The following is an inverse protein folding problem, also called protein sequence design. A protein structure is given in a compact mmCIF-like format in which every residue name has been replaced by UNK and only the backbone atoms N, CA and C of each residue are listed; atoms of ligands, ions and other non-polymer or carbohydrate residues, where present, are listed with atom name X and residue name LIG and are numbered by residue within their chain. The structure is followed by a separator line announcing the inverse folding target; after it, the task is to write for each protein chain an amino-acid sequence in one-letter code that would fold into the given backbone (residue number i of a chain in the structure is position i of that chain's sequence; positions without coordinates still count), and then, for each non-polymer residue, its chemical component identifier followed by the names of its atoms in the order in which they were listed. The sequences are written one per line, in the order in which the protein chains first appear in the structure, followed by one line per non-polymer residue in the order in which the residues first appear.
data_IF_083760010630
#
_entry.id   IF_083760010630
#
_cell.length_a   1.000
_cell.length_b   1.000
_cell.length_c   1.000
_cell.angle_alpha   90.00
_cell.angle_beta   90.00
_cell.angle_gamma   90.00
#
_symmetry.space_group_name_H-M   'P 1'
#
loop_
_entity.id
_entity.type
_entity.pdbx_description
1 polymer ?
#
# COMPACT_ATOMS: atom_id res chain seq x y z
N UNK A 1 -2.52 -16.18 0.86
CA UNK A 1 -3.32 -14.92 1.34
C UNK A 1 -3.02 -15.03 -0.55
N UNK A 2 -4.08 -14.36 -1.16
CA UNK A 2 -3.57 -13.83 -2.44
C UNK A 2 -4.81 -13.06 -3.57
N UNK A 3 -4.19 -11.74 -3.70
CA UNK A 3 -4.98 -10.94 -4.66
C UNK A 3 -4.44 -9.90 -5.33
N UNK A 4 -5.36 -9.92 -6.56
CA UNK A 4 -4.69 -9.17 -7.60
C UNK A 4 -4.90 -7.63 -6.85
N UNK A 5 -4.35 -7.04 -7.89
CA UNK A 5 -3.80 -5.47 -7.60
C UNK A 5 -3.17 -4.58 -8.94
N UNK A 6 -3.67 -3.23 -8.88
CA UNK A 6 -2.73 -2.88 -9.81
C UNK A 6 -2.19 -1.28 -9.80
N UNK A 7 -1.03 -1.29 -9.57
CA UNK A 7 0.44 -0.26 -9.59
C UNK A 7 -0.07 0.90 -10.79
N UNK A 8 -0.55 1.94 -10.06
CA UNK A 8 -1.01 3.33 -10.89
C UNK A 8 0.45 3.46 -11.57
N UNK A 9 0.73 4.20 -12.54
CA UNK A 9 1.49 4.94 -13.30
C UNK A 9 0.76 6.45 -13.40
N UNK A 10 -0.26 5.87 -14.22
CA UNK A 10 -0.99 7.60 -14.54
C UNK A 10 -2.52 7.00 -14.10
N UNK A 11 -3.45 7.58 -14.34
CA UNK A 11 -5.35 7.85 -14.32
C UNK A 11 -5.63 6.49 -14.76
N UNK A 12 -4.94 6.15 -16.05
CA UNK A 12 -5.79 5.16 -17.03
C UNK A 12 -4.65 4.24 -17.29
N UNK A 13 -3.36 4.09 -16.80
CA UNK A 13 -2.80 3.08 -17.00
C UNK A 13 -1.35 2.59 -15.95
N UNK A 14 -0.58 1.39 -15.93
CA UNK A 14 -0.21 0.66 -14.62
C UNK A 14 -0.10 -0.69 -14.98
N UNK A 15 0.46 -1.24 -14.07
CA UNK A 15 0.76 -2.91 -13.81
C UNK A 15 -0.05 -3.60 -12.79
N UNK A 16 -0.35 -4.44 -13.53
CA UNK A 16 -1.00 -5.70 -12.50
C UNK A 16 -0.05 -6.11 -11.55
N UNK A 17 -0.25 -6.45 -10.77
CA UNK A 17 -0.03 -6.74 -9.38
C UNK A 17 -0.50 -8.23 -8.80
N UNK A 18 -0.12 -9.22 -8.86
CA UNK A 18 -0.09 -10.62 -7.68
C UNK A 18 0.01 -10.01 -6.52
N UNK A 19 -0.50 -10.20 -5.33
CA UNK A 19 -0.05 -9.69 -3.97
C UNK A 19 -0.05 -11.33 -3.69
N UNK A 20 0.88 -11.99 -2.44
CA UNK A 20 1.16 -12.83 -2.46
C UNK A 20 1.32 -12.65 -0.31
N UNK A 21 1.43 -13.74 -0.07
CA UNK A 21 1.87 -14.05 1.50
C UNK A 21 3.19 -13.20 1.74
N UNK A 22 3.70 -13.46 0.77
CA UNK A 22 5.62 -13.36 0.75
C UNK A 22 5.77 -11.96 0.52
N UNK A 23 5.08 -11.24 -0.98
CA UNK A 23 5.36 -10.22 -1.64
C UNK A 23 4.65 -10.06 -2.63
N UNK A 24 4.52 -8.78 -3.38
CA UNK A 24 4.02 -8.08 -4.76
C UNK A 24 4.79 -8.81 -5.77
N UNK A 25 3.83 -9.11 -6.71
CA UNK A 25 4.12 -9.22 -7.82
C UNK A 25 3.87 -9.17 -9.34
N UNK A 26 4.92 -8.41 -10.22
CA UNK A 26 4.36 -7.73 -11.11
C UNK A 26 3.88 -8.96 -12.55
N UNK A 27 2.88 -8.75 -12.60
CA UNK A 27 2.50 -10.03 -13.52
C UNK A 27 2.65 -9.37 -15.22
N UNK A 28 3.20 -8.03 -15.47
CA UNK A 28 3.03 -7.50 -16.43
C UNK A 28 4.77 -6.77 -16.90
N UNK A 29 5.27 -7.22 -17.47
CA UNK A 29 6.54 -6.13 -18.04
C UNK A 29 6.52 -4.86 -18.12
N UNK A 30 5.44 -4.60 -19.20
CA UNK A 30 4.92 -3.31 -19.59
C UNK A 30 3.86 -2.89 -18.93
N UNK A 31 3.25 -1.57 -18.71
CA UNK A 31 2.05 -1.02 -18.66
C UNK A 31 0.98 -1.24 -19.43
N UNK A 32 -0.01 -1.50 -18.49
CA UNK A 32 -1.03 -1.76 -19.93
C UNK A 32 -2.37 -0.83 -19.44
N UNK A 33 -3.45 -1.03 -19.83
CA UNK A 33 -4.83 0.02 -19.49
C UNK A 33 -5.59 -0.79 -18.40
N UNK A 34 -6.04 0.43 -17.48
CA UNK A 34 -6.50 -0.08 -16.24
C UNK A 34 -7.64 -0.75 -16.63
N UNK A 35 -8.44 -0.53 -18.00
CA UNK A 35 -10.00 -1.33 -18.35
C UNK A 35 -9.50 -2.87 -18.91
N UNK A 36 -8.66 -2.98 -19.59
CA UNK A 36 -8.02 -4.56 -19.57
C UNK A 36 -7.63 -5.16 -18.60
N UNK A 37 -7.11 -4.65 -17.80
CA UNK A 37 -7.22 -5.25 -16.41
C UNK A 37 -8.91 -5.90 -15.76
N UNK A 38 -9.42 -4.59 -16.07
CA UNK A 38 -10.71 -4.89 -15.16
C UNK A 38 -11.16 -5.73 -16.19
N UNK A 39 -11.49 -5.93 -17.15
CA UNK A 39 -11.78 -6.80 -18.38
C UNK A 39 -11.65 -8.50 -17.71
N UNK A 40 -10.13 -8.64 -17.42
CA UNK A 40 -9.60 -9.72 -17.34
C UNK A 40 -10.04 -10.46 -15.97
N UNK A 41 -10.13 -9.53 -15.30
CA UNK A 41 -10.61 -9.84 -13.40
C UNK A 41 -11.97 -10.23 -13.87
N UNK A 42 -12.94 -9.58 -14.05
CA UNK A 42 -14.62 -9.43 -14.95
C UNK A 42 -14.38 -11.14 -15.12
N UNK A 43 -13.96 -11.77 -16.29
CA UNK A 43 -13.52 -12.72 -16.59
C UNK A 43 -13.10 -14.28 -15.23
N UNK A 44 -12.54 -13.18 -15.11
CA UNK A 44 -12.07 -14.64 -13.83
C UNK A 44 -13.38 -14.64 -12.64
N UNK A 45 -13.67 -13.57 -12.36
CA UNK A 45 -15.05 -13.52 -11.63
C UNK A 45 -16.46 -14.76 -12.06
N UNK A 46 -16.36 -14.76 -13.38
CA UNK A 46 -16.74 -15.77 -14.35
C UNK A 46 -16.35 -17.31 -15.11
N UNK A 47 -15.34 -17.32 -14.31
CA UNK A 47 -14.88 -18.25 -14.81
C UNK A 47 -15.72 -19.92 -14.36
N UNK A 48 -16.17 -20.33 -15.65
CA UNK A 48 -17.18 -21.29 -16.29
C UNK A 48 -16.04 -22.54 -16.63
N UNK A 49 -14.58 -22.00 -17.27
CA UNK A 49 -13.61 -22.64 -17.84
C UNK A 49 -12.38 -23.77 -16.27
N UNK A 50 -12.11 -23.88 -17.02
CA UNK A 50 -10.96 -25.39 -15.80
C UNK A 50 -10.13 -24.53 -16.03
N UNK A 51 -9.46 -24.11 -17.02
CA UNK A 51 -8.17 -23.43 -16.93
C UNK A 51 -8.38 -22.21 -18.09
N UNK A 52 -7.27 -21.23 -17.35
CA UNK A 52 -7.31 -19.61 -17.73
C UNK A 52 -5.78 -19.39 -18.13
N UNK A 53 -5.86 -18.25 -18.86
CA UNK A 53 -4.41 -17.46 -18.91
C UNK A 53 -4.38 -16.24 -18.86
N UNK A 54 -3.74 -15.48 -17.62
CA UNK A 54 -3.90 -14.08 -17.32
C UNK A 54 -2.13 -13.61 -17.14
N UNK A 55 -1.93 -12.59 -18.05
CA UNK A 55 -0.37 -12.16 -18.29
C UNK A 55 0.61 -13.35 -17.64
N UNK A 56 0.29 -14.53 -18.47
CA UNK A 56 1.34 -15.72 -17.95
C UNK A 56 1.20 -16.74 -16.62
N UNK A 57 0.06 -16.33 -15.87
CA UNK A 57 -0.17 -17.01 -15.24
C UNK A 57 -1.18 -17.86 -15.31
N UNK A 58 -0.84 -18.63 -15.34
CA UNK A 58 -1.86 -19.87 -15.39
C UNK A 58 -3.49 -20.28 -14.10
N UNK A 59 -4.13 -19.94 -14.24
CA UNK A 59 -5.10 -20.42 -13.21
C UNK A 59 -6.21 -21.59 -13.62
N UNK A 60 -6.02 -22.46 -12.56
CA UNK A 60 -6.99 -23.82 -13.31
C UNK A 60 -7.42 -23.88 -11.55
N UNK A 61 -8.95 -24.00 -12.41
CA UNK A 61 -10.07 -24.48 -10.89
C UNK A 61 -10.13 -25.85 -11.02
N UNK A 62 -9.87 -26.43 -9.52
CA UNK A 62 -9.70 -27.82 -9.52
C UNK A 62 -11.14 -27.54 -8.28
N UNK A 63 -12.24 -28.35 -8.48
CA UNK A 63 -13.44 -27.91 -7.66
C UNK A 63 -13.32 -26.65 -6.40
N UNK A 64 -12.96 -27.16 -5.07
CA UNK A 64 -13.09 -26.37 -4.02
C UNK A 64 -11.47 -25.30 -4.06
N UNK A 65 -10.85 -25.47 -5.13
CA UNK A 65 -9.51 -24.88 -5.13
C UNK A 65 -9.32 -24.17 -6.61
N UNK A 66 -8.60 -23.16 -6.34
CA UNK A 66 -7.90 -22.68 -7.98
C UNK A 66 -6.20 -22.47 -7.28
N UNK A 67 -5.72 -23.05 -8.35
CA UNK A 67 -4.36 -23.04 -8.61
C UNK A 67 -3.62 -22.05 -9.38
N UNK A 68 -2.94 -21.34 -8.71
CA UNK A 68 -1.90 -20.63 -9.61
C UNK A 68 -1.02 -20.64 -9.79
N UNK A 69 -0.54 -20.85 -11.18
CA UNK A 69 1.16 -21.18 -11.62
C UNK A 69 1.89 -19.74 -12.00
N UNK A 70 2.41 -19.75 -11.74
CA UNK A 70 3.39 -17.99 -11.60
C UNK A 70 4.76 -18.82 -12.96
N UNK A 71 5.00 -17.35 -13.74
CA UNK A 71 5.88 -18.03 -14.50
C UNK A 71 7.00 -18.34 -14.49
N UNK A 72 7.18 -18.29 -13.21
CA UNK A 72 8.68 -18.68 -12.57
C UNK A 72 8.73 -20.39 -11.72
N UNK A 73 7.14 -20.77 -12.26
CA UNK A 73 6.77 -22.29 -12.04
C UNK A 73 5.97 -22.38 -10.83
N UNK A 74 6.62 -21.40 -9.48
CA UNK A 74 6.50 -21.14 -8.28
C UNK A 74 4.43 -21.54 -8.59
N UNK A 75 3.93 -22.81 -7.76
CA UNK A 75 2.70 -22.61 -7.38
C UNK A 75 2.10 -22.49 -6.18
N UNK A 76 0.75 -21.58 -6.30
CA UNK A 76 -0.14 -20.97 -4.95
C UNK A 76 -1.65 -21.71 -5.01
N UNK A 77 -1.95 -22.19 -4.14
CA UNK A 77 -3.36 -22.63 -3.73
C UNK A 77 -4.07 -22.13 -2.89
N UNK A 78 -5.31 -21.52 -3.37
CA UNK A 78 -6.22 -20.78 -2.88
C UNK A 78 -7.38 -21.22 -2.48
N UNK A 79 -8.32 -21.29 -1.81
CA UNK A 79 -9.91 -21.74 -1.91
C UNK A 79 -10.79 -20.62 -2.94
N UNK A 80 -11.24 -21.79 -3.92
CA UNK A 80 -12.28 -20.86 -4.77
C UNK A 80 -13.12 -19.97 -4.36
N UNK A 81 -13.71 -19.94 -2.96
CA UNK A 81 -14.58 -18.92 -2.71
C UNK A 81 -14.08 -18.11 -2.31
N UNK A 82 -12.88 -17.84 -1.36
CA UNK A 82 -11.57 -16.66 -1.61
C UNK A 82 -11.21 -15.98 -2.52
N UNK A 83 -10.53 -16.49 -3.65
CA UNK A 83 -10.01 -16.61 -4.81
C UNK A 83 -11.03 -15.74 -5.61
N UNK A 84 -12.43 -15.73 -5.28
CA UNK A 84 -13.92 -14.60 -5.86
C UNK A 84 -14.17 -13.54 -5.11
N UNK A 85 -14.26 -14.01 -3.94
CA UNK A 85 -14.27 -13.16 -2.95
C UNK A 85 -13.09 -11.71 -3.58
N UNK A 86 -11.73 -12.05 -3.10
CA UNK A 86 -10.78 -11.36 -3.29
C UNK A 86 -10.38 -10.72 -4.87
N UNK A 87 -11.29 -11.19 -6.05
CA UNK A 87 -11.08 -10.57 -7.45
C UNK A 87 -12.32 -9.76 -7.23
N UNK A 88 -13.39 -9.86 -7.15
CA UNK A 88 -14.66 -8.97 -6.83
C UNK A 88 -13.92 -7.49 -5.84
N UNK A 89 -13.49 -8.61 -4.72
CA UNK A 89 -12.94 -7.31 -4.06
C UNK A 89 -11.58 -6.34 -4.42
N UNK A 90 -11.12 -6.48 -5.48
CA UNK A 90 -10.48 -5.93 -6.04
C UNK A 90 -10.47 -5.19 -7.47
N UNK A 91 -12.08 -5.34 -8.03
CA UNK A 91 -12.57 -4.72 -8.75
C UNK A 91 -13.44 -3.80 -8.13
N UNK A 92 -14.16 -3.70 -7.61
CA UNK A 92 -14.93 -2.69 -6.75
C UNK A 92 -13.76 -1.66 -6.19
N UNK A 93 -12.63 -1.88 -5.59
CA UNK A 93 -11.66 -1.28 -4.95
C UNK A 93 -10.83 -0.17 -6.39
N UNK A 94 -10.57 -1.03 -7.26
CA UNK A 94 -10.31 -0.13 -8.59
C UNK A 94 -11.10 0.50 -9.05
N UNK A 95 -12.61 0.21 -8.98
CA UNK A 95 -14.10 1.33 -10.10
C UNK A 95 -13.83 2.41 -9.02
N UNK A 96 -13.86 2.14 -7.10
CA UNK A 96 -13.66 3.21 -6.36
C UNK A 96 -12.67 4.14 -6.61
N UNK A 97 -11.27 3.68 -7.17
CA UNK A 97 -10.60 4.67 -7.47
C UNK A 97 -10.76 5.62 -8.77
N UNK A 98 -11.28 4.67 -9.63
CA UNK A 98 -11.46 6.00 -11.31
C UNK A 98 -12.35 6.86 -10.50
N UNK A 99 -13.73 6.56 -9.69
CA UNK A 99 -14.28 7.09 -9.46
C UNK A 99 -14.23 8.28 -8.26
N UNK A 100 -12.80 8.38 -7.74
CA UNK A 100 -12.23 8.89 -6.68
C UNK A 100 -12.63 9.01 -5.72
N UNK A 101 -13.32 8.07 -5.16
CA UNK A 101 -14.03 7.37 -4.02
C UNK A 101 -13.45 6.57 -2.97
N UNK A 102 -13.12 6.45 -1.91
CA UNK A 102 -12.22 5.80 -0.87
C UNK A 102 -11.92 4.68 -0.68
N UNK A 103 -11.44 3.62 -1.36
CA UNK A 103 -11.02 2.69 -1.43
C UNK A 103 -10.90 1.92 0.05
N UNK A 104 -11.41 0.76 -0.11
CA UNK A 104 -11.82 -0.01 1.60
C UNK A 104 -10.56 -1.33 1.50
N UNK A 105 -9.34 -1.02 2.50
CA UNK A 105 -8.43 -1.64 2.49
C UNK A 105 -9.06 -3.06 3.61
N UNK A 106 -8.68 -4.43 3.32
CA UNK A 106 -8.57 -5.00 4.56
C UNK A 106 -7.12 -6.01 4.98
N UNK A 107 -6.32 -5.37 3.90
CA UNK A 107 -4.90 -5.76 4.23
C UNK A 107 -4.40 -5.10 4.04
N UNK A 108 -3.48 -4.40 5.06
CA UNK A 108 -2.02 -3.45 4.58
C UNK A 108 -0.88 -3.81 5.06
N UNK A 109 0.22 -3.81 4.81
CA UNK A 109 1.37 -4.24 4.67
C UNK A 109 2.04 -3.27 4.87
N UNK A 110 3.85 -2.90 5.47
CA UNK A 110 4.57 -1.74 5.85
C UNK A 110 5.96 -2.96 5.07
N UNK A 111 6.55 -3.03 4.15
CA UNK A 111 8.02 -4.27 4.23
C UNK A 111 9.30 -3.18 3.48
N UNK A 112 9.92 -2.99 4.56
CA UNK A 112 11.25 -2.76 4.56
C UNK A 112 11.65 -4.19 3.93
N UNK A 113 12.62 -3.11 2.30
CA UNK A 113 13.28 -3.69 1.46
C UNK A 113 15.32 -3.44 1.76
N UNK A 114 16.29 -4.43 2.15
CA UNK A 114 16.92 -4.40 2.14
C UNK A 114 17.76 -3.41 1.04
N UNK A 115 18.80 -2.78 0.87
CA UNK A 115 19.83 -2.31 -0.09
C UNK A 115 20.30 -3.49 -0.06
N UNK A 116 20.34 -4.99 -1.34
CA UNK A 116 21.07 -6.04 -1.46
C UNK A 116 21.99 -5.73 -2.37
N UNK A 117 23.33 -5.76 -2.13
CA UNK A 117 24.69 -5.89 -3.11
C UNK A 117 25.35 -4.43 -3.69
N UNK A 118 24.26 -3.68 -3.81
CA UNK A 118 24.85 -2.03 -4.68
C UNK A 118 26.06 -1.41 -3.81
N UNK A 119 25.76 -1.64 -2.30
CA UNK A 119 26.97 -0.52 -1.87
C UNK A 119 27.73 -0.34 -0.72
N UNK A 120 28.91 -0.47 -1.57
CA UNK A 120 30.29 -0.70 -0.65
C UNK A 120 30.03 -0.15 0.73
N UNK A 121 30.27 -0.60 1.96
CA UNK A 121 30.38 -0.26 3.03
C UNK A 121 30.87 1.22 3.79
N UNK A 122 31.79 1.81 2.99
CA UNK A 122 31.98 3.28 3.14
C UNK A 122 32.06 4.37 3.02
N UNK A 123 29.97 4.42 2.44
CA UNK A 123 29.82 5.77 2.59
C UNK A 123 28.79 5.81 3.69
N UNK A 124 29.70 6.72 4.48
CA UNK A 124 29.12 7.08 5.91
C UNK A 124 27.52 7.61 5.48
N UNK A 125 27.19 8.36 4.64
CA UNK A 125 25.73 9.09 4.25
C UNK A 125 24.78 7.75 3.96
N UNK A 126 25.04 6.85 3.67
CA UNK A 126 23.74 6.15 2.68
C UNK A 126 23.41 4.69 3.56
N UNK A 127 23.91 4.37 4.80
CA UNK A 127 23.70 3.35 5.85
C UNK A 127 22.52 3.56 6.21
N UNK A 128 21.97 4.50 6.37
CA UNK A 128 20.08 4.68 6.73
C UNK A 128 19.17 4.86 5.66
N UNK A 129 19.66 4.64 4.37
CA UNK A 129 18.74 4.79 3.40
C UNK A 129 18.29 3.43 3.25
N UNK A 130 17.11 3.17 3.25
CA UNK A 130 16.00 2.00 3.31
C UNK A 130 14.53 1.82 1.35
N UNK A 131 15.02 1.11 1.40
CA UNK A 131 13.68 0.90 0.13
C UNK A 131 12.48 0.13 0.82
N UNK A 132 10.68 0.69 0.99
CA UNK A 132 9.87 0.39 1.61
C UNK A 132 8.96 0.31 -0.01
N UNK A 133 8.51 -1.21 0.57
CA UNK A 133 6.88 -1.56 0.02
C UNK A 133 5.70 -1.61 0.97
N UNK A 134 4.63 -0.30 0.51
CA UNK A 134 3.50 -0.31 1.21
C UNK A 134 2.75 -0.70 -0.03
N UNK A 135 2.19 -2.30 0.47
CA UNK A 135 0.97 -2.55 -0.16
C UNK A 135 -0.36 -3.45 0.43
N UNK A 136 -1.12 -3.30 0.02
CA UNK A 136 -2.47 -3.55 0.46
C UNK A 136 -3.61 -3.94 -0.85
N UNK A 137 -4.99 -4.14 -0.38
CA UNK A 137 -5.38 -4.83 -1.66
C UNK A 137 -5.86 -3.93 -3.14
N UNK A 138 -5.10 -2.75 -3.17
CA UNK A 138 -5.52 -2.00 -4.54
C UNK A 138 -4.12 -0.61 -4.46
N UNK A 139 -2.86 -1.18 -3.94
CA UNK A 139 -1.91 -0.43 -3.38
C UNK A 139 -0.78 -0.85 -3.22
N UNK A 140 0.16 -0.50 -4.21
CA UNK A 140 1.75 -0.56 -3.77
C UNK A 140 2.51 0.17 -4.37
N UNK A 141 2.80 0.86 -3.03
CA UNK A 141 4.14 2.07 -3.48
C UNK A 141 5.65 1.98 -2.86
N UNK A 142 6.59 1.91 -3.57
CA UNK A 142 8.34 2.14 -3.57
C UNK A 142 8.46 2.94 -3.07
N UNK A 143 8.98 3.73 -1.83
CA UNK A 143 9.64 4.84 -1.35
C UNK A 143 10.84 4.25 -0.56
N UNK A 144 11.91 5.10 -1.35
CA UNK A 144 13.42 4.99 -0.06
C UNK A 144 13.03 6.29 0.81
N UNK A 145 13.28 5.50 1.94
CA UNK A 145 13.50 6.37 3.50
C UNK A 145 14.76 6.41 4.19
N UNK A 146 14.68 7.45 5.19
CA UNK A 146 15.44 7.10 6.15
C UNK A 146 15.18 6.42 7.21
N UNK A 147 15.65 5.15 7.83
CA UNK A 147 15.29 4.45 8.79
C UNK A 147 14.85 4.66 9.56
N UNK A 148 15.63 5.69 10.50
CA UNK A 148 15.16 6.32 11.60
C UNK A 148 14.33 7.34 12.08
N UNK A 149 14.00 8.20 10.89
CA UNK A 149 13.06 8.90 10.85
C UNK A 149 11.63 8.23 10.11
N UNK A 150 12.07 7.36 9.62
CA UNK A 150 11.28 6.65 9.00
C UNK A 150 10.34 5.83 10.49
N UNK A 151 11.09 4.99 11.33
CA UNK A 151 10.52 4.91 12.78
C UNK A 151 9.95 5.42 13.14
N UNK A 152 10.30 6.84 14.10
CA UNK A 152 9.92 7.95 14.50
C UNK A 152 8.64 8.38 14.04
N UNK A 153 7.82 8.52 12.36
CA UNK A 153 6.72 8.28 11.83
C UNK A 153 6.28 7.71 12.33
N UNK A 154 6.18 6.36 12.11
CA UNK A 154 5.84 4.70 12.63
C UNK A 154 5.14 4.94 13.59
N UNK A 155 6.04 5.17 15.02
CA UNK A 155 5.72 5.42 16.16
C UNK A 155 4.82 6.29 16.55
N UNK A 156 4.67 7.59 15.85
CA UNK A 156 3.99 8.50 16.07
C UNK A 156 2.58 8.65 15.41
N UNK A 157 2.37 7.97 14.20
CA UNK A 157 1.36 7.36 13.86
C UNK A 157 0.42 6.61 14.52
N UNK A 158 1.00 5.43 15.12
CA UNK A 158 0.18 4.21 15.99
C UNK A 158 0.16 5.09 16.90
N UNK A 159 0.40 6.18 18.12
CA UNK A 159 0.29 6.97 19.03
C UNK A 159 -1.07 7.71 18.86
N UNK A 160 -0.92 8.36 17.80
CA UNK A 160 -2.11 8.93 16.89
C UNK A 160 -3.49 8.07 16.97
N UNK A 161 -3.14 6.62 16.28
CA UNK A 161 -4.65 5.93 16.34
C UNK A 161 -4.59 5.04 17.30
N UNK A 162 -3.70 4.55 17.92
CA UNK A 162 -4.18 4.29 19.49
C UNK A 162 -4.95 4.89 20.56
N UNK A 163 -4.01 6.10 20.70
CA UNK A 163 -4.42 6.67 21.62
C UNK A 163 -4.87 8.25 21.28
N UNK A 164 -4.81 8.52 19.73
CA UNK A 164 -5.48 9.94 19.79
C UNK A 164 -4.67 10.91 19.51
N UNK A 165 -3.00 10.66 20.37
CA UNK A 165 -2.11 11.81 20.71
C UNK A 165 -1.94 12.22 19.12
N UNK A 166 -1.84 13.94 19.44
CA UNK A 166 -1.50 14.65 18.58
C UNK A 166 0.52 14.91 18.95
N UNK A 167 0.95 14.76 17.34
CA UNK A 167 3.01 14.87 17.39
C UNK A 167 2.33 16.37 18.10
N UNK A 168 3.46 17.36 18.10
CA UNK A 168 4.28 18.03 19.47
C UNK A 168 4.47 19.39 17.57
N UNK A 169 4.73 19.01 16.99
CA UNK A 169 4.92 19.62 15.78
C UNK A 169 3.40 19.92 15.14
N UNK A 170 2.88 21.16 16.01
CA UNK A 170 1.67 22.04 15.00
C UNK A 170 1.58 22.01 14.15
N UNK A 171 3.15 21.99 12.79
CA UNK A 171 2.51 22.36 11.41
C UNK A 171 2.05 20.84 10.85
N UNK A 172 2.12 19.43 11.78
CA UNK A 172 1.91 18.74 11.14
C UNK A 172 0.36 18.17 11.42
N UNK A 173 -0.29 19.35 12.27
CA UNK A 173 -1.94 19.21 11.92
C UNK A 173 -2.49 20.30 11.17
N UNK A 174 -3.56 19.50 10.57
CA UNK A 174 -4.49 20.60 9.65
C UNK A 174 -5.72 20.06 10.37
N UNK A 175 -6.44 21.24 10.68
CA UNK A 175 -7.25 21.46 11.29
C UNK A 175 -8.62 21.99 10.50
N UNK A 176 -8.51 23.14 9.75
CA UNK A 176 -9.25 23.68 8.39
C UNK A 176 -8.23 23.07 7.22
N UNK A 177 -8.85 22.26 6.25
CA UNK A 177 -8.29 22.11 4.91
C UNK A 177 -8.36 23.06 3.79
N UNK A 178 -9.35 23.98 4.55
CA UNK A 178 -9.50 25.45 3.31
C UNK A 178 -8.15 26.44 3.82
N UNK A 179 -7.25 25.64 4.51
CA UNK A 179 -5.87 27.37 5.02
C UNK A 179 -4.88 26.48 4.68
N UNK A 180 -4.94 25.36 3.77
CA UNK A 180 -3.71 24.57 3.02
C UNK A 180 -3.62 25.16 1.62
N UNK A 181 -2.27 25.94 1.92
CA UNK A 181 -1.38 26.65 0.97
C UNK A 181 -1.02 25.57 -0.49
N UNK A 182 -0.77 26.92 -1.44
CA UNK A 182 -0.11 25.66 -2.76
C UNK A 182 1.06 24.63 -2.68
N UNK A 183 0.91 23.28 -3.17
CA UNK A 183 1.94 22.85 -3.18
C UNK A 183 1.23 21.44 -3.31
N UNK A 184 2.30 20.75 -2.42
CA UNK A 184 2.03 18.75 -2.24
C UNK A 184 0.75 18.76 -1.46
N UNK A 185 -0.03 19.75 -0.71
CA UNK A 185 -1.15 19.94 0.20
C UNK A 185 -2.57 19.97 -0.77
N UNK A 186 -2.31 20.52 -1.65
CA UNK A 186 -3.61 20.99 -2.70
C UNK A 186 -4.11 19.33 -3.04
N UNK A 187 -3.98 18.59 -3.15
CA UNK A 187 -4.22 17.29 -2.69
C UNK A 187 -5.53 16.96 -2.24
N UNK A 188 -5.20 17.10 -1.01
CA UNK A 188 -5.75 16.59 0.51
C UNK A 188 -7.50 16.82 0.79
N UNK A 189 -7.63 18.23 0.31
CA UNK A 189 -9.00 18.59 0.24
C UNK A 189 -9.90 18.27 -0.88
N UNK A 190 -9.10 18.14 -1.81
CA UNK A 190 -9.49 17.06 -3.15
C UNK A 190 -10.02 15.52 -2.82
N UNK A 191 -9.29 14.49 -1.93
CA UNK A 191 -9.50 13.52 -1.40
C UNK A 191 -10.15 13.26 0.39
N UNK A 192 -10.48 14.37 0.85
CA UNK A 192 -11.24 14.54 1.85
C UNK A 192 -12.49 14.62 1.63
N UNK A 193 -13.15 15.39 0.27
CA UNK A 193 -14.36 15.87 -0.26
C UNK A 193 -14.65 14.39 -0.91
N UNK A 194 -13.47 13.87 -1.39
CA UNK A 194 -13.94 12.14 -2.24
C UNK A 194 -14.37 11.29 -0.85
N UNK A 195 -13.51 11.72 0.08
CA UNK A 195 -14.04 10.42 1.12
C UNK A 195 -15.20 10.36 2.36
N UNK A 196 -16.16 11.28 2.13
CA UNK A 196 -17.40 11.49 2.59
C UNK A 196 -17.48 11.12 4.06
N UNK A 197 -17.22 12.65 4.85
CA UNK A 197 -17.58 12.20 6.63
C UNK A 197 -16.20 11.89 7.09
N UNK A 198 -15.12 12.38 6.72
CA UNK A 198 -14.18 12.88 7.43
C UNK A 198 -13.71 13.83 7.91
N UNK A 199 -13.63 14.23 9.20
CA UNK A 199 -13.18 15.37 10.36
C UNK A 199 -11.93 15.77 10.43
N UNK A 200 -11.65 16.71 10.98
CA UNK A 200 -10.65 17.10 11.26
C UNK A 200 -10.30 16.88 12.97
N UNK A 201 -9.13 16.65 13.16
CA UNK A 201 -7.76 16.57 12.73
C UNK A 201 -6.90 15.65 11.48
N UNK A 202 -6.30 16.14 10.60
CA UNK A 202 -5.86 15.21 9.54
C UNK A 202 -4.17 15.58 10.49
N UNK A 203 -3.38 14.78 10.49
CA UNK A 203 -2.33 14.49 11.09
C UNK A 203 -1.29 13.86 10.00
N UNK A 204 -0.40 14.61 9.46
CA UNK A 204 0.75 14.16 8.62
C UNK A 204 1.96 13.56 9.25
N UNK A 205 1.95 12.17 8.39
CA UNK A 205 3.33 11.31 8.39
C UNK A 205 4.08 11.63 7.30
N UNK A 206 5.14 11.11 7.22
CA UNK A 206 6.13 10.89 6.15
C UNK A 206 6.43 9.32 5.77
N UNK A 207 5.83 8.94 5.08
CA UNK A 207 6.12 7.59 4.58
C UNK A 207 7.00 6.92 3.64
N UNK A 208 7.31 8.07 2.93
CA UNK A 208 8.37 7.71 1.96
C UNK A 208 9.61 9.61 1.95
N UNK A 209 10.58 9.41 1.96
CA UNK A 209 11.56 10.68 2.12
C UNK A 209 12.26 11.08 0.82
N UNK A 210 12.24 10.29 -0.25
CA UNK A 210 12.88 10.72 -1.46
C UNK A 210 12.48 10.77 -2.60
N UNK A 211 12.06 9.09 -3.49
CA UNK A 211 11.58 8.95 -4.56
C UNK A 211 10.84 7.47 -3.99
N UNK A 212 9.62 7.77 -4.86
CA UNK A 212 8.85 8.89 -4.43
C UNK A 212 8.81 9.70 -2.91
N UNK A 213 8.77 10.80 -2.81
CA UNK A 213 8.54 11.76 -1.45
C UNK A 213 6.70 11.28 -0.78
N UNK A 214 6.11 10.37 0.10
CA UNK A 214 4.78 9.93 -0.12
C UNK A 214 4.28 10.66 1.19
N UNK A 215 3.84 11.45 1.41
CA UNK A 215 3.00 11.69 2.36
C UNK A 215 1.73 11.47 2.75
N UNK A 216 1.79 11.09 3.96
CA UNK A 216 0.19 10.52 4.51
C UNK A 216 -0.74 11.53 5.16
N UNK A 217 -1.66 12.14 4.86
CA UNK A 217 -2.52 12.65 5.81
C UNK A 217 -3.36 11.55 6.54
N UNK A 218 -3.22 11.61 8.47
CA UNK A 218 -4.25 10.54 9.05
C UNK A 218 -5.40 11.39 9.46
N UNK A 219 -6.41 10.15 9.85
CA UNK A 219 -7.73 10.85 10.61
C UNK A 219 -8.36 9.61 11.25
N UNK A 220 -8.28 9.94 12.95
CA UNK A 220 -8.75 8.45 13.20
C UNK A 220 -10.62 8.38 13.30
N UNK A 221 -11.13 7.76 12.95
CA UNK A 221 -12.80 7.70 12.79
C UNK A 221 -13.01 6.74 13.86
N UNK A 222 -12.60 6.20 14.91
CA UNK A 222 -13.00 5.32 15.77
C UNK A 222 -12.60 3.91 15.28
N UNK A 223 -13.29 2.92 15.33
CA UNK A 223 -12.98 1.64 14.77
C UNK A 223 -11.89 1.94 13.23
N UNK A 224 -11.94 2.65 12.54
CA UNK A 224 -11.20 3.08 11.08
C UNK A 224 -10.44 3.96 11.61
N UNK A 225 -9.69 4.38 10.41
CA UNK A 225 -8.74 5.11 9.92
C UNK A 225 -8.78 6.03 8.49
N UNK A 226 -8.84 6.76 8.58
CA UNK A 226 -8.86 7.66 7.07
C UNK A 226 -7.12 7.47 6.68
N UNK A 227 -6.61 7.33 5.64
CA UNK A 227 -5.12 7.54 5.26
C UNK A 227 -5.40 8.45 3.62
N UNK A 228 -4.51 9.54 3.45
CA UNK A 228 -4.96 10.11 2.47
C UNK A 228 -3.06 10.39 1.83
N UNK A 229 -3.29 9.55 0.56
CA UNK A 229 -1.78 9.79 -0.03
C UNK A 229 -2.00 10.64 -1.09
N UNK A 230 -1.29 11.66 -0.68
CA UNK A 230 -1.50 13.18 -1.36
C UNK A 230 -0.28 13.30 -2.34
N UNK A 231 0.54 12.68 -2.64
CA UNK A 231 2.04 13.11 -3.06
C UNK A 231 2.02 12.14 -4.77
N UNK A 232 2.31 10.84 -4.47
CA UNK A 232 2.16 10.20 -5.49
C UNK A 232 1.04 9.42 -5.87
N UNK A 233 0.23 8.71 -4.82
CA UNK A 233 -0.70 7.51 -5.31
C UNK A 233 -2.38 8.64 -5.31
N UNK A 234 -2.34 9.59 -5.12
CA UNK A 234 -3.87 10.32 -4.45
C UNK A 234 -4.86 9.77 -4.75
N UNK A 235 -4.58 8.97 -3.58
CA UNK A 235 -5.92 8.02 -3.25
C UNK A 235 -6.04 8.27 -1.95
N UNK A 236 -8.08 7.85 -1.47
CA UNK A 236 -7.94 7.66 0.12
C UNK A 236 -8.31 6.95 0.41
N UNK A 237 -7.88 6.11 1.46
CA UNK A 237 -8.31 4.76 2.07
C UNK A 237 -8.71 4.68 3.45
N UNK A 238 -9.49 3.96 3.39
CA UNK A 238 -10.10 3.68 4.49
C UNK A 238 -9.97 2.18 5.18
N UNK A 239 -9.25 2.21 6.31
CA UNK A 239 -8.38 0.86 6.42
C UNK A 239 -9.16 0.68 8.47
N UNK A 240 -9.80 -0.81 8.54
CA UNK A 240 -9.96 -0.60 10.15
C UNK A 240 -8.64 -0.68 10.94
N UNK A 241 -8.83 -0.42 11.78
CA UNK A 241 -7.75 0.34 13.07
C UNK A 241 -6.86 -0.80 13.10
N UNK A 242 -7.77 -1.44 13.71
CA UNK A 242 -6.99 -3.42 13.85
C UNK A 242 -6.01 -3.41 12.66
N UNK A 243 -6.34 -3.57 11.36
CA UNK A 243 -5.64 -3.57 10.34
C UNK A 243 -4.17 -3.08 9.95
N UNK A 244 -4.49 -1.89 10.24
CA UNK A 244 -3.55 -0.77 10.56
C UNK A 244 -2.26 -0.44 11.46
N UNK A 245 -2.76 -0.97 12.56
CA UNK A 245 -2.09 -0.96 13.61
C UNK A 245 -1.21 -2.51 13.68
N UNK A 246 -2.01 -3.94 13.34
CA UNK A 246 -1.08 -4.85 13.18
C UNK A 246 -0.04 -4.67 11.92
N UNK A 247 -0.15 -3.90 10.95
CA UNK A 247 0.60 -3.46 10.03
C UNK A 247 1.79 -2.66 9.93
N UNK A 248 1.35 -1.58 11.14
CA UNK A 248 2.64 -0.51 12.25
C UNK A 248 3.31 -1.47 12.70
N UNK A 249 2.59 -2.51 14.04
CA UNK A 249 3.23 -3.12 14.70
C UNK A 249 4.51 -3.97 13.81
N UNK A 250 4.24 -4.59 13.18
CA UNK A 250 5.19 -5.38 12.39
C UNK A 250 6.34 -4.04 11.63
N UNK A 251 5.86 -3.28 11.20
CA UNK A 251 6.84 -2.59 10.67
C UNK A 251 7.30 -1.82 11.31
N UNK A 252 7.05 -1.58 12.51
CA UNK A 252 8.01 -0.76 13.46
C UNK A 252 9.32 -1.85 14.44
N UNK A 253 8.93 -3.67 14.53
CA UNK A 253 9.82 -4.51 14.87
C UNK A 253 10.63 -4.67 13.39
N UNK A 254 10.42 -4.38 12.50
CA UNK A 254 11.46 -4.85 11.24
C UNK A 254 12.61 -3.78 11.36
N UNK A 255 11.83 -2.72 11.10
CA UNK A 255 12.89 -1.50 11.85
C UNK A 255 13.84 -1.42 13.00
N UNK A 256 13.26 -1.77 13.84
CA UNK A 256 14.16 -1.88 15.14
C UNK A 256 15.12 -3.04 14.82
N UNK A 257 14.74 -4.47 14.76
CA UNK A 257 15.32 -5.24 14.33
C UNK A 257 16.60 -4.81 13.28
N UNK A 258 16.05 -4.35 11.96
CA UNK A 258 17.53 -3.36 11.09
C UNK A 258 17.94 -2.49 12.10
N UNK A 259 17.65 -1.39 12.29
CA UNK A 259 18.28 -0.57 13.26
C UNK A 259 19.38 -1.29 14.64
N UNK A 260 19.14 -2.25 15.18
CA UNK A 260 20.33 -3.22 16.29
C UNK A 260 21.30 -4.09 15.23
N UNK A 261 20.86 -4.46 14.20
CA UNK A 261 21.55 -5.23 13.00
C UNK A 261 22.84 -4.03 12.73
N UNK A 262 22.72 -2.96 12.56
CA UNK A 262 24.06 -1.93 11.55
C UNK A 262 24.29 -1.68 13.35
N UNK A 263 23.73 -1.29 14.65
CA UNK A 263 24.40 -1.07 15.86
C UNK A 263 25.48 -2.44 16.07
N UNK A 264 25.38 -3.62 15.96
CA UNK A 264 26.01 -4.71 16.03
C UNK A 264 26.95 -5.16 15.50
N UNK A 265 26.97 -4.90 14.09
CA UNK A 265 27.70 -4.47 13.02
C UNK A 265 29.09 -3.26 12.94
N UNK A 266 29.07 -2.55 14.52
CA UNK A 266 29.78 -1.47 14.73
C UNK A 266 29.67 -0.12 14.19
N UNK A 267 28.19 0.02 13.72
CA UNK A 267 27.55 0.88 13.00
C UNK A 267 27.01 2.19 14.16
#
# INVERSE_FOLDING_TARGET
MVYFSFYFTTEEDGFPVLITAEEPIFITEEPILVKEFLNMLMELVNLRTVSTDIFGLKIIKNGEYVKIRLPDGRNIQVSAGEFTKNVQHTIENIRRILQKRPVKVKHLKFRLLRPEEFWSEGDESYLNEYDIEIYGDVYVLNATINLRDYLDDLRGLKEFIEEGKLPKEKWRVVWDIAQLKQGLEKALPTLVKSADCVSPPFVRFNLGTYDPLEIVYVSNLGDRAALFFVAWAKIAIKVPKEVLLMALNDAIRDAEKELERLKLSGW
#
